data_IF_991469828976
#
_entry.id   IF_991469828976
#
_cell.length_a   1.000
_cell.length_b   1.000
_cell.length_c   1.000
_cell.angle_alpha   90.00
_cell.angle_beta   90.00
_cell.angle_gamma   90.00
#
_symmetry.space_group_name_H-M   'P 1'
#
loop_
_entity.id
_entity.type
_entity.pdbx_description
1 polymer ?
#
# COMPACT_ATOMS: atom_id res chain seq x y z
N UNK A 1 -7.91 -1.53 -15.38
CA UNK A 1 -6.86 -1.19 -15.86
C UNK A 1 -6.38 -1.66 -16.96
N UNK A 2 -5.89 -0.78 -17.76
CA UNK A 2 -5.44 -1.27 -18.99
C UNK A 2 -4.03 -2.36 -18.92
N UNK A 3 -4.01 -2.96 -19.82
CA UNK A 3 -2.88 -4.42 -20.20
C UNK A 3 -2.00 -3.39 -20.09
N UNK A 4 -1.40 -2.10 -20.65
CA UNK A 4 0.15 -1.88 -20.05
C UNK A 4 0.40 -1.30 -18.70
N UNK A 5 -0.42 -0.75 -17.83
CA UNK A 5 -0.38 -0.30 -16.65
C UNK A 5 -0.45 -1.68 -15.85
N UNK A 6 -0.93 -2.85 -15.66
CA UNK A 6 -1.02 -3.67 -15.33
C UNK A 6 0.85 -4.17 -15.66
N UNK A 7 1.07 -4.46 -16.86
CA UNK A 7 2.55 -4.74 -17.07
C UNK A 7 3.59 -4.11 -16.64
N UNK A 8 3.46 -2.73 -16.18
CA UNK A 8 4.46 -1.85 -15.52
C UNK A 8 4.33 -2.52 -13.81
N UNK A 9 3.25 -2.69 -13.73
CA UNK A 9 3.04 -3.25 -12.01
C UNK A 9 3.56 -4.34 -11.64
N UNK A 10 3.47 -5.66 -12.70
CA UNK A 10 4.32 -6.60 -12.82
C UNK A 10 6.19 -6.78 -12.84
N UNK A 11 6.27 -5.70 -13.90
CA UNK A 11 7.57 -5.80 -14.02
C UNK A 11 8.34 -5.15 -12.71
N UNK A 12 7.58 -4.30 -12.19
CA UNK A 12 7.97 -3.82 -11.00
C UNK A 12 8.36 -4.75 -9.39
N UNK A 13 7.82 -5.44 -9.80
CA UNK A 13 7.69 -6.69 -9.25
C UNK A 13 6.46 -6.77 -7.88
N UNK A 14 5.65 -5.93 -7.94
CA UNK A 14 4.17 -5.59 -7.49
C UNK A 14 2.63 -6.62 -7.98
N UNK A 15 3.23 -7.09 -8.92
CA UNK A 15 2.07 -7.92 -9.82
C UNK A 15 1.18 -8.80 -8.85
N UNK A 16 1.67 -9.51 -7.80
CA UNK A 16 1.11 -10.18 -6.23
C UNK A 16 -0.22 -9.03 -6.02
N UNK A 17 -0.46 -8.05 -6.04
CA UNK A 17 -1.09 -6.81 -5.67
C UNK A 17 -2.26 -6.87 -6.88
N UNK A 18 -1.70 -6.57 -7.77
CA UNK A 18 -3.06 -7.19 -8.91
C UNK A 18 -4.15 -8.20 -8.84
N UNK A 19 -3.77 -9.54 -8.08
CA UNK A 19 -4.05 -10.87 -7.87
C UNK A 19 -4.54 -10.49 -6.25
N UNK A 20 -5.14 -9.60 -5.59
CA UNK A 20 -5.62 -9.37 -5.05
C UNK A 20 -6.88 -9.84 -4.69
N UNK A 21 -7.42 -10.89 -3.82
CA UNK A 21 -8.95 -10.99 -3.81
C UNK A 21 -9.28 -11.36 -2.71
N UNK A 22 -10.34 -10.41 -2.64
CA UNK A 22 -11.28 -9.55 -1.27
C UNK A 22 -11.54 -10.83 -0.53
N UNK A 23 -11.31 -10.89 0.74
CA UNK A 23 -12.14 -12.14 1.39
C UNK A 23 -12.99 -11.57 1.93
N UNK A 24 -13.87 -11.82 2.49
CA UNK A 24 -15.24 -11.57 3.35
C UNK A 24 -15.14 -12.42 4.39
N UNK A 25 -14.55 -11.65 5.77
CA UNK A 25 -14.48 -12.15 7.07
C UNK A 25 -15.90 -11.71 7.79
N UNK A 26 -16.21 -12.50 8.80
CA UNK A 26 -17.29 -11.57 9.40
C UNK A 26 -16.77 -10.41 10.32
N UNK A 27 -17.41 -9.52 10.45
CA UNK A 27 -16.47 -8.31 11.16
C UNK A 27 -16.69 -8.51 12.42
N UNK A 28 -17.51 -9.54 12.96
CA UNK A 28 -17.37 -9.81 14.79
C UNK A 28 -15.92 -10.67 14.79
N UNK A 29 -15.43 -11.64 14.14
CA UNK A 29 -14.43 -12.27 13.79
C UNK A 29 -12.97 -11.49 13.61
N UNK A 30 -13.06 -10.24 12.97
CA UNK A 30 -11.97 -9.74 12.72
C UNK A 30 -11.84 -8.45 13.99
N UNK A 31 -13.20 -7.71 14.59
CA UNK A 31 -13.20 -6.92 15.81
C UNK A 31 -12.94 -7.85 16.75
N UNK A 32 -12.80 -9.77 17.49
CA UNK A 32 -12.15 -9.96 18.04
C UNK A 32 -10.41 -10.40 18.15
N UNK A 33 -10.50 -10.60 16.72
CA UNK A 33 -8.85 -10.44 16.69
C UNK A 33 -8.23 -9.51 16.73
N UNK A 34 -8.55 -8.41 15.93
CA UNK A 34 -7.96 -6.67 16.20
C UNK A 34 -7.66 -6.67 17.59
N UNK A 35 -8.97 -7.03 18.85
CA UNK A 35 -8.50 -6.42 19.99
C UNK A 35 -7.21 -7.64 20.56
N UNK A 36 -6.94 -8.71 20.11
CA UNK A 36 -6.09 -9.63 20.47
C UNK A 36 -4.27 -9.29 20.10
N UNK A 37 -4.27 -8.29 18.94
CA UNK A 37 -3.34 -8.11 18.58
C UNK A 37 -2.57 -6.98 19.10
N UNK A 38 -0.77 -7.63 19.54
CA UNK A 38 -0.43 -6.30 20.46
C UNK A 38 0.39 -6.05 19.14
N UNK A 39 0.10 -4.68 18.56
CA UNK A 39 0.90 -3.90 17.66
C UNK A 39 2.59 -3.83 17.92
N UNK A 40 3.36 -3.64 18.87
CA UNK A 40 5.39 -3.46 19.40
C UNK A 40 5.62 -4.79 18.95
N UNK A 41 4.95 -5.97 19.49
CA UNK A 41 4.98 -7.23 19.18
C UNK A 41 4.85 -8.07 17.99
N UNK A 42 4.09 -7.46 17.33
CA UNK A 42 3.82 -8.21 16.16
C UNK A 42 3.33 -9.32 16.57
N UNK A 43 2.20 -9.54 17.98
CA UNK A 43 1.59 -11.24 17.76
C UNK A 43 0.08 -10.75 18.24
N UNK A 44 -0.35 -12.51 17.92
CA UNK A 44 -2.25 -12.39 18.19
C UNK A 44 -1.35 -12.70 20.34
N UNK A 45 -2.46 -12.36 20.79
CA UNK A 45 -2.42 -12.91 22.83
C UNK A 45 -3.70 -13.71 22.83
N UNK A 46 -3.23 -14.81 22.26
CA UNK A 46 -5.03 -16.10 22.50
C UNK A 46 -4.65 -16.55 23.79
N UNK A 47 -5.34 -15.85 24.90
CA UNK A 47 -5.65 -16.21 26.37
C UNK A 47 -3.96 -17.07 27.12
N UNK A 48 -3.22 -17.76 26.85
CA UNK A 48 -2.03 -18.02 27.30
C UNK A 48 -1.08 -18.63 26.06
N UNK A 49 -1.41 -18.45 24.54
CA UNK A 49 -0.42 -18.63 23.47
C UNK A 49 -0.19 -17.65 22.73
N UNK A 50 1.17 -17.74 22.08
CA UNK A 50 1.44 -16.22 21.58
C UNK A 50 1.34 -16.66 20.34
N UNK A 51 1.07 -16.31 18.92
CA UNK A 51 1.17 -16.18 17.77
C UNK A 51 1.65 -15.49 16.97
N UNK A 52 3.31 -15.35 16.96
CA UNK A 52 3.73 -13.83 16.24
C UNK A 52 3.32 -14.19 14.55
N UNK A 53 3.05 -12.93 14.13
CA UNK A 53 2.89 -12.48 13.06
C UNK A 53 4.32 -11.85 12.24
N UNK A 54 5.71 -12.59 11.16
CA UNK A 54 6.45 -12.36 10.92
C UNK A 54 6.30 -12.01 9.32
N UNK A 55 7.48 -10.94 9.08
CA UNK A 55 7.55 -10.93 7.40
C UNK A 55 7.79 -12.07 6.77
N UNK A 56 7.59 -13.46 6.94
CA UNK A 56 7.79 -13.91 5.97
C UNK A 56 6.16 -14.66 6.09
N UNK A 57 5.37 -14.71 7.09
CA UNK A 57 3.97 -14.82 7.13
C UNK A 57 3.20 -14.00 6.20
N UNK A 58 3.74 -12.77 5.94
CA UNK A 58 3.29 -11.91 5.12
C UNK A 58 3.76 -12.23 3.64
N UNK A 59 4.65 -12.77 3.37
CA UNK A 59 5.12 -12.88 2.38
C UNK A 59 4.09 -14.60 1.71
N UNK A 60 4.22 -15.20 2.38
CA UNK A 60 3.60 -16.79 1.97
C UNK A 60 1.75 -16.55 1.88
N UNK A 61 1.71 -15.27 2.53
CA UNK A 61 0.06 -14.79 2.43
C UNK A 61 -0.08 -14.09 0.75
N UNK A 62 0.61 -12.83 0.67
CA UNK A 62 0.67 -11.96 0.02
C UNK A 62 1.46 -11.81 -1.47
N UNK A 63 2.51 -13.05 -1.37
CA UNK A 63 3.59 -13.07 -1.82
C UNK A 63 4.55 -11.78 -2.52
N UNK A 64 4.75 -10.70 -1.24
CA UNK A 64 5.58 -9.56 -1.16
C UNK A 64 6.85 -10.17 -0.91
N UNK A 65 8.15 -9.10 -1.72
CA UNK A 65 9.53 -9.74 -1.40
C UNK A 65 9.84 -9.64 0.18
N UNK A 66 10.42 -10.29 0.27
CA UNK A 66 11.20 -10.51 1.62
C UNK A 66 12.19 -9.64 2.13
N UNK A 67 12.88 -9.48 1.84
CA UNK A 67 14.01 -8.80 1.77
C UNK A 67 14.16 -7.27 1.26
N UNK A 68 15.47 -6.59 1.65
CA UNK A 68 14.83 -5.18 0.96
C UNK A 68 15.34 -4.31 2.18
N UNK A 69 15.94 -3.12 2.46
CA UNK A 69 16.55 -2.71 3.81
C UNK A 69 14.47 -1.86 4.31
N UNK A 70 15.07 -1.47 5.72
CA UNK A 70 13.80 -0.73 6.06
C UNK A 70 13.29 0.74 5.53
N UNK A 71 12.18 0.60 5.28
CA UNK A 71 11.80 2.16 4.89
C UNK A 71 12.16 3.40 6.09
N UNK A 72 12.81 4.32 5.48
CA UNK A 72 13.42 5.08 6.02
C UNK A 72 12.01 6.14 5.77
N UNK A 73 11.11 6.47 7.05
CA UNK A 73 10.01 7.13 7.01
C UNK A 73 10.55 8.78 7.27
N UNK A 74 10.69 9.16 6.10
CA UNK A 74 10.41 11.03 6.15
C UNK A 74 9.34 11.46 5.59
N UNK A 75 8.18 11.58 6.43
CA UNK A 75 7.00 11.93 5.71
C UNK A 75 7.03 13.29 4.74
N UNK A 76 7.86 13.98 5.34
CA UNK A 76 8.07 15.20 4.48
C UNK A 76 8.45 15.70 3.09
N UNK A 77 9.42 14.63 3.18
CA UNK A 77 10.17 14.38 2.00
C UNK A 77 9.38 13.74 1.11
N UNK A 78 8.56 12.26 1.23
CA UNK A 78 8.00 11.87 0.41
C UNK A 78 6.47 12.32 0.10
N UNK A 79 6.06 13.03 0.72
CA UNK A 79 5.38 14.00 0.24
C UNK A 79 5.83 15.13 -0.65
N UNK A 80 6.84 15.65 -0.68
CA UNK A 80 7.17 16.85 -1.32
C UNK A 80 7.86 16.45 -3.01
N UNK A 81 8.05 15.34 -2.89
CA UNK A 81 8.28 14.17 -4.12
C UNK A 81 7.11 14.05 -4.89
N UNK A 82 6.06 13.70 -4.27
CA UNK A 82 4.74 13.40 -5.00
C UNK A 82 4.02 14.38 -5.53
N UNK A 83 3.82 15.61 -4.05
CA UNK A 83 3.25 17.01 -4.98
C UNK A 83 4.40 17.42 -6.01
N UNK A 84 5.65 17.78 -5.86
CA UNK A 84 6.65 18.16 -6.94
C UNK A 84 6.08 16.89 -8.47
N UNK A 85 5.95 15.84 -8.25
CA UNK A 85 5.93 15.14 -9.61
C UNK A 85 4.19 15.18 -9.84
N UNK A 86 3.10 15.20 -9.51
CA UNK A 86 2.20 15.85 -10.00
C UNK A 86 1.59 17.35 -9.73
N UNK A 87 2.82 17.91 -9.32
CA UNK A 87 2.48 19.41 -9.52
C UNK A 87 1.49 20.06 -8.89
N UNK A 88 1.21 19.41 -7.67
CA UNK A 88 0.22 19.98 -6.25
C UNK A 88 0.65 20.56 -5.46
N UNK A 89 -0.22 21.27 -4.84
CA UNK A 89 0.01 22.21 -3.89
C UNK A 89 -0.39 21.70 -2.16
N UNK A 90 -1.31 20.70 -2.77
CA UNK A 90 -1.21 19.36 -1.41
C UNK A 90 -2.05 18.09 -1.50
N UNK A 91 -2.24 17.12 -0.94
CA UNK A 91 -2.24 15.86 -1.11
C UNK A 91 -3.55 15.98 -1.65
N UNK A 92 -3.54 15.31 -2.32
CA UNK A 92 -4.96 14.82 -2.67
C UNK A 92 -5.91 13.50 -2.35
N UNK A 93 -7.07 13.48 -2.71
CA UNK A 93 -7.67 12.09 -2.09
C UNK A 93 -7.61 11.09 -2.89
N UNK A 94 -7.56 9.95 -2.27
CA UNK A 94 -6.97 8.00 -2.72
C UNK A 94 -8.31 8.67 -4.21
N UNK A 95 -8.73 8.89 -4.40
CA UNK A 95 -9.94 8.91 -5.41
C UNK A 95 -8.98 9.93 -6.97
N UNK A 96 -8.21 10.81 -6.60
CA UNK A 96 -7.49 10.96 -7.88
C UNK A 96 -6.84 10.22 -8.55
N UNK A 97 -5.41 9.60 -7.52
CA UNK A 97 -4.77 8.28 -8.25
C UNK A 97 -5.41 7.76 -8.90
N UNK A 98 -6.64 7.40 -8.11
CA UNK A 98 -7.19 6.40 -8.86
C UNK A 98 -8.41 6.56 -10.05
N UNK A 99 -8.14 7.81 -10.09
CA UNK A 99 -8.94 8.56 -11.81
C UNK A 99 -8.13 8.68 -12.60
N UNK A 100 -6.67 8.45 -12.59
CA UNK A 100 -6.06 8.63 -13.03
C UNK A 100 -5.48 7.43 -13.74
N UNK A 101 -5.46 6.26 -12.68
CA UNK A 101 -5.04 5.15 -13.59
C UNK A 101 -6.35 4.03 -14.09
N UNK A 102 -7.41 4.76 -14.19
CA UNK A 102 -8.72 4.90 -14.64
C UNK A 102 -8.75 4.86 -16.61
N UNK A 103 -8.27 6.79 -16.13
CA UNK A 103 -8.23 7.69 -17.46
C UNK A 103 -7.61 6.89 -18.85
N UNK A 104 -8.58 7.32 -19.55
CA UNK A 104 -7.78 6.42 -20.81
C UNK A 104 -7.69 7.91 -22.27
N UNK A 105 -7.68 9.14 -21.47
CA UNK A 105 -7.22 10.09 -21.89
C UNK A 105 -5.83 10.60 -22.02
N UNK A 106 -5.17 10.50 -21.02
CA UNK A 106 -3.84 10.49 -20.91
C UNK A 106 -2.58 9.59 -21.03
N UNK A 107 -1.94 9.06 -21.35
CA UNK A 107 -1.05 7.42 -21.06
C UNK A 107 -0.14 8.37 -20.11
N UNK A 108 -0.56 7.50 -18.97
CA UNK A 108 1.05 7.79 -17.73
C UNK A 108 2.23 7.50 -18.29
N UNK A 109 3.27 8.09 -17.83
CA UNK A 109 4.91 7.48 -17.68
C UNK A 109 5.05 6.51 -16.63
N UNK A 110 5.44 5.52 -16.59
CA UNK A 110 5.91 4.12 -15.80
C UNK A 110 6.24 4.62 -14.39
N UNK A 111 6.37 5.57 -14.04
CA UNK A 111 6.59 5.90 -12.38
C UNK A 111 5.17 6.50 -12.15
N UNK A 112 4.67 7.42 -13.22
CA UNK A 112 3.34 7.99 -12.63
C UNK A 112 2.19 6.67 -12.05
N UNK A 113 2.45 5.27 -13.01
CA UNK A 113 1.31 4.36 -12.72
C UNK A 113 2.00 3.59 -11.47
N UNK A 114 3.38 3.56 -11.55
CA UNK A 114 3.62 2.78 -10.27
C UNK A 114 3.19 3.46 -8.80
N UNK A 115 3.46 4.67 -8.78
CA UNK A 115 3.10 5.42 -8.17
C UNK A 115 1.72 6.20 -7.70
N UNK A 116 0.93 5.89 -8.37
CA UNK A 116 -0.68 6.15 -8.24
C UNK A 116 -1.63 4.83 -7.75
N UNK A 117 -0.43 3.74 -8.41
CA UNK A 117 -1.26 2.02 -8.11
C UNK A 117 -0.47 1.95 -6.44
N UNK A 118 0.56 2.19 -6.08
CA UNK A 118 1.54 1.98 -4.93
C UNK A 118 0.29 3.29 -3.79
N UNK A 119 -0.10 4.05 -4.23
CA UNK A 119 -1.02 5.03 -3.08
C UNK A 119 -2.08 4.41 -3.21
N UNK A 120 -2.80 3.85 -4.18
CA UNK A 120 -3.81 3.56 -3.91
C UNK A 120 -3.79 1.93 -3.41
N UNK A 121 -2.69 1.24 -3.47
CA UNK A 121 -2.82 -0.29 -2.85
C UNK A 121 -2.47 0.47 -1.02
N UNK A 122 -1.57 1.45 -0.55
CA UNK A 122 -1.44 1.42 0.36
C UNK A 122 -2.82 1.96 1.38
N UNK A 123 -3.42 2.66 0.42
CA UNK A 123 -4.73 3.28 1.34
C UNK A 123 -5.78 2.67 1.43
N UNK A 124 -5.99 1.54 0.63
CA UNK A 124 -6.60 0.15 0.94
C UNK A 124 -6.84 -0.57 1.31
N UNK A 125 -5.53 -1.23 1.13
CA UNK A 125 -4.83 -2.79 1.95
C UNK A 125 -3.72 -2.52 2.74
N UNK A 126 -2.83 -2.11 2.60
CA UNK A 126 -1.51 -2.39 2.96
C UNK A 126 -1.58 -1.33 4.18
N UNK A 127 -1.86 -0.31 4.25
CA UNK A 127 -1.70 0.90 5.61
C UNK A 127 -2.68 1.96 5.38
N UNK A 128 -4.19 0.65 5.41
CA UNK A 128 -5.46 1.85 5.42
C UNK A 128 -5.22 2.54 6.56
N UNK A 129 -5.83 3.80 6.34
CA UNK A 129 -6.46 4.67 7.32
C UNK A 129 -7.87 5.61 6.91
N UNK A 130 -8.14 6.44 7.97
CA UNK A 130 -9.05 6.75 8.66
C UNK A 130 -9.72 8.16 7.44
N UNK A 131 -8.78 8.43 6.59
CA UNK A 131 -8.91 9.67 5.51
C UNK A 131 -9.04 9.66 4.31
N UNK A 132 -9.26 10.48 3.41
CA UNK A 132 -9.65 10.53 2.18
C UNK A 132 -8.60 10.72 1.81
N UNK A 133 -7.09 10.99 2.04
CA UNK A 133 -6.07 11.46 1.46
C UNK A 133 -5.15 10.36 1.78
N UNK A 134 -4.15 9.64 1.11
CA UNK A 134 -3.11 9.09 1.34
C UNK A 134 -2.01 9.69 2.43
N UNK A 135 -1.47 9.02 3.82
CA UNK A 135 -0.91 8.84 4.63
C UNK A 135 0.43 9.56 4.04
N UNK A 136 1.50 10.30 4.36
CA UNK A 136 2.51 10.71 4.02
C UNK A 136 3.58 9.58 4.52
N UNK A 137 3.38 9.11 5.74
CA UNK A 137 4.02 7.83 6.40
C UNK A 137 4.80 6.93 5.56
N UNK A 138 4.23 7.02 4.52
CA UNK A 138 4.68 5.84 3.39
C UNK A 138 5.19 6.18 2.01
N UNK A 139 4.88 7.44 1.84
CA UNK A 139 5.55 8.69 0.39
C UNK A 139 6.67 8.06 0.18
N UNK A 140 7.63 8.18 1.34
CA UNK A 140 8.90 8.63 1.08
C UNK A 140 9.60 7.42 0.14
N UNK A 141 9.14 5.81 0.01
CA UNK A 141 9.66 4.76 -1.04
C UNK A 141 9.72 5.62 -2.56
N UNK A 142 9.06 6.80 -2.87
CA UNK A 142 9.06 7.06 -4.13
C UNK A 142 9.86 7.84 -4.66
N UNK A 143 10.97 8.29 -3.41
CA UNK A 143 12.12 9.07 -3.97
C UNK A 143 13.02 8.31 -4.61
N UNK A 144 12.92 7.16 -4.55
CA UNK A 144 13.98 5.91 -5.20
C UNK A 144 13.39 6.05 -6.58
N UNK A 145 12.53 6.40 -7.12
CA UNK A 145 11.84 6.13 -8.92
C UNK A 145 12.48 7.27 -9.70
#
# INVERSE_FOLDING_TARGET
MCPRYKNVIETCGMGCLLNFVRTEVPLRLVKWLASRFDVPSSEFQLKKKFIPITKYDIHNILDLPVDGEPLLCDPESGRDFVLSHFNLSSIPPVSFFTKKLKSSEVELPDDDIFICFMIVAFSSFLCPNSSLSPSPKYLHIFNDC
#
